data_IF_507313650609
#
_entry.id   IF_507313650609
#
_cell.length_a   1.000
_cell.length_b   1.000
_cell.length_c   1.000
_cell.angle_alpha   90.00
_cell.angle_beta   90.00
_cell.angle_gamma   90.00
#
_symmetry.space_group_name_H-M   'P 1'
#
loop_
_entity.id
_entity.type
_entity.pdbx_description
1 polymer ?
#
# COMPACT_ATOMS: atom_id res chain seq x y z
N UNK A 1 -12.73 -0.84 15.54
CA UNK A 1 -11.99 -0.33 14.96
C UNK A 1 -12.58 -0.10 13.57
N UNK A 2 -12.58 1.34 13.08
CA UNK A 2 -13.48 1.52 11.72
C UNK A 2 -12.36 1.26 10.84
N UNK A 3 -12.90 0.14 9.85
CA UNK A 3 -11.72 -0.08 8.65
C UNK A 3 -12.54 1.04 8.12
N UNK A 4 -11.83 2.01 7.69
CA UNK A 4 -12.44 2.80 5.97
C UNK A 4 -12.54 1.96 4.82
N UNK A 5 -13.38 1.00 4.31
CA UNK A 5 -13.52 0.49 2.65
C UNK A 5 -13.80 1.34 1.77
N UNK A 6 -12.41 1.77 1.45
CA UNK A 6 -12.89 3.28 -0.12
C UNK A 6 -13.11 1.67 -1.10
N UNK A 7 -14.71 1.57 -1.25
CA UNK A 7 -15.40 0.51 -2.35
C UNK A 7 -14.44 0.52 -2.99
N UNK A 8 -14.04 -0.61 -3.61
CA UNK A 8 -13.72 -0.83 -4.74
C UNK A 8 -13.39 -0.11 -5.49
N UNK A 9 -12.75 0.99 -5.92
CA UNK A 9 -11.85 1.55 -6.90
C UNK A 9 -10.90 0.93 -7.49
N UNK A 10 -11.00 0.19 -8.82
CA UNK A 10 -10.34 -0.06 -9.16
C UNK A 10 -9.35 0.63 -9.87
N UNK A 11 -9.73 2.10 -9.57
CA UNK A 11 -8.72 3.02 -9.93
C UNK A 11 -7.62 3.35 -9.81
N UNK A 12 -6.44 3.79 -9.95
CA UNK A 12 -5.32 3.97 -9.09
C UNK A 12 -5.74 5.33 -8.25
N UNK A 13 -4.81 5.51 -7.14
CA UNK A 13 -4.86 6.53 -6.46
C UNK A 13 -4.49 7.67 -7.36
N UNK A 14 -4.73 8.36 -7.45
CA UNK A 14 -4.10 10.17 -8.20
C UNK A 14 -3.55 10.83 -6.80
N UNK A 15 -2.03 11.06 -7.03
CA UNK A 15 -1.47 12.41 -6.16
C UNK A 15 -1.13 13.55 -6.60
N UNK A 16 -1.51 14.55 -5.86
CA UNK A 16 -1.74 16.40 -6.30
C UNK A 16 -1.33 17.21 -4.97
N UNK A 17 0.17 17.79 -5.63
CA UNK A 17 0.45 18.79 -5.02
C UNK A 17 -0.08 20.34 -4.59
N UNK A 18 -0.62 20.38 -3.42
CA UNK A 18 -1.21 21.47 -3.54
C UNK A 18 -0.45 22.83 -2.33
N UNK A 19 0.37 23.89 -3.78
CA UNK A 19 1.67 24.11 -3.08
C UNK A 19 0.93 25.48 -2.52
N UNK A 20 0.01 26.14 -2.52
CA UNK A 20 -0.12 27.21 -2.51
C UNK A 20 -0.68 26.97 -0.84
N UNK A 21 -1.28 25.79 -0.54
CA UNK A 21 -1.87 25.80 0.89
C UNK A 21 -0.69 24.43 1.75
N UNK A 22 0.55 24.37 0.98
CA UNK A 22 1.19 23.14 1.84
C UNK A 22 0.50 21.63 2.19
N UNK A 23 -0.46 21.44 1.31
CA UNK A 23 -1.15 20.06 1.34
C UNK A 23 -1.11 19.29 0.30
N UNK A 24 -1.03 17.47 0.42
CA UNK A 24 -0.89 16.88 -0.60
C UNK A 24 -2.48 16.20 -0.75
N UNK A 25 -3.07 16.35 -1.31
CA UNK A 25 -4.31 15.78 -1.77
C UNK A 25 -3.99 14.14 -2.66
N UNK A 26 -4.54 13.45 -1.90
CA UNK A 26 -4.70 11.69 -2.67
C UNK A 26 -5.94 11.74 -3.03
N UNK A 27 -6.10 11.50 -3.86
CA UNK A 27 -7.36 11.05 -4.68
C UNK A 27 -8.29 9.58 -4.69
N UNK A 28 -8.86 9.53 -4.50
CA UNK A 28 -9.56 7.51 -4.61
C UNK A 28 -10.74 7.58 -4.30
N UNK A 29 -10.94 7.90 -6.32
CA UNK A 29 -11.99 7.74 -6.62
C UNK A 29 -13.11 8.84 -6.29
N UNK A 30 -14.21 8.68 -5.31
CA UNK A 30 -14.88 9.50 -5.11
C UNK A 30 -14.42 10.38 -3.47
N UNK A 31 -13.36 9.58 -2.99
CA UNK A 31 -12.89 10.27 -1.95
C UNK A 31 -11.61 11.07 -2.44
N UNK A 32 -11.46 11.91 -1.12
CA UNK A 32 -10.17 12.81 -1.20
C UNK A 32 -9.95 12.75 0.09
N UNK A 33 -8.25 12.43 0.30
CA UNK A 33 -7.52 12.41 1.72
C UNK A 33 -6.50 14.07 1.28
N UNK A 34 -6.66 14.85 2.34
CA UNK A 34 -6.01 15.64 2.19
C UNK A 34 -4.40 15.97 3.43
N UNK A 35 -3.23 15.50 3.49
CA UNK A 35 -2.43 16.00 4.33
C UNK A 35 -1.30 16.65 4.34
N UNK A 36 -1.08 17.34 5.33
CA UNK A 36 0.20 17.97 5.64
C UNK A 36 1.30 17.40 4.73
N UNK A 37 2.44 17.98 4.89
CA UNK A 37 3.63 17.43 3.85
C UNK A 37 4.18 16.34 5.12
N UNK A 38 4.35 16.33 6.46
CA UNK A 38 5.20 15.38 7.25
C UNK A 38 4.13 14.29 7.44
N UNK A 39 2.51 14.47 7.21
CA UNK A 39 1.75 13.51 7.28
C UNK A 39 1.84 12.68 6.24
N UNK A 40 2.72 13.36 4.67
CA UNK A 40 2.35 12.51 3.95
C UNK A 40 3.57 11.72 4.02
N UNK A 41 4.67 12.14 4.57
CA UNK A 41 6.14 11.76 4.04
C UNK A 41 5.58 10.36 5.45
N UNK A 42 4.83 10.37 6.27
CA UNK A 42 5.05 9.70 7.47
C UNK A 42 4.03 8.05 6.51
N UNK A 43 3.37 8.48 5.78
CA UNK A 43 2.38 7.35 5.32
C UNK A 43 2.88 7.00 4.07
N UNK A 44 3.54 7.72 3.50
CA UNK A 44 4.71 6.86 2.12
C UNK A 44 5.17 5.79 2.91
N UNK A 45 5.87 6.76 4.12
CA UNK A 45 7.07 4.85 4.35
C UNK A 45 6.26 3.85 5.34
N UNK A 46 4.85 4.13 5.54
CA UNK A 46 4.06 3.41 6.34
C UNK A 46 3.64 2.36 5.53
N UNK A 47 3.11 2.63 3.86
CA UNK A 47 3.18 2.25 2.65
C UNK A 47 4.24 1.36 2.48
N UNK A 48 5.56 1.74 1.87
CA UNK A 48 6.52 0.99 1.26
C UNK A 48 6.61 -0.31 2.80
N UNK A 49 6.49 0.04 4.63
CA UNK A 49 6.46 -1.42 4.91
C UNK A 49 5.52 -1.85 4.63
N UNK A 50 4.26 -1.82 4.53
CA UNK A 50 3.16 -2.79 4.09
C UNK A 50 3.66 -3.58 2.72
N UNK A 51 4.07 -2.72 1.74
CA UNK A 51 4.53 -3.46 0.63
C UNK A 51 5.33 -4.31 0.63
N UNK A 52 6.40 -4.02 1.37
CA UNK A 52 8.00 -5.06 2.14
C UNK A 52 7.04 -6.03 2.46
N UNK A 53 6.27 -5.66 3.86
CA UNK A 53 5.67 -6.55 4.22
C UNK A 53 4.88 -8.30 3.49
N UNK A 54 4.25 -7.55 2.02
CA UNK A 54 3.58 -8.35 1.42
C UNK A 54 4.36 -9.13 0.80
N UNK A 55 5.01 -8.30 0.51
CA UNK A 55 6.66 -9.21 -0.65
C UNK A 55 7.37 -10.14 0.35
N UNK A 56 7.55 -9.97 1.26
CA UNK A 56 8.15 -11.08 2.23
C UNK A 56 7.04 -12.23 2.60
N UNK A 57 5.50 -11.65 3.11
CA UNK A 57 4.83 -12.80 3.20
C UNK A 57 4.52 -13.76 1.57
N UNK A 58 4.59 -13.13 0.55
CA UNK A 58 4.69 -13.94 -0.65
C UNK A 58 5.84 -14.72 -1.02
N UNK A 59 7.22 -14.08 -0.42
CA UNK A 59 7.75 -15.16 -0.75
C UNK A 59 8.39 -16.17 0.17
N UNK A 60 7.52 -16.24 1.51
CA UNK A 60 7.65 -17.28 2.07
C UNK A 60 6.59 -18.03 1.96
N UNK A 61 5.70 -17.58 1.41
CA UNK A 61 4.59 -18.46 0.71
C UNK A 61 5.24 -19.62 -0.29
N UNK A 62 6.12 -18.93 -1.30
CA UNK A 62 6.33 -19.42 -2.02
C UNK A 62 7.47 -20.81 -1.66
N UNK A 63 8.31 -20.44 -0.59
CA UNK A 63 9.44 -21.41 0.06
C UNK A 63 8.78 -21.91 0.55
N UNK A 64 7.61 -22.15 1.04
CA UNK A 64 7.06 -23.04 1.53
C UNK A 64 6.53 -24.39 0.83
N UNK A 65 5.29 -24.03 -0.15
CA UNK A 65 4.91 -24.55 -1.38
C UNK A 65 6.20 -25.31 -1.99
N UNK A 66 7.20 -24.59 -2.20
CA UNK A 66 7.96 -25.44 -2.78
C UNK A 66 8.88 -26.76 -2.03
N UNK A 67 8.95 -25.89 -0.95
CA UNK A 67 9.65 -27.33 0.52
C UNK A 67 8.56 -28.48 0.65
N UNK A 68 6.88 -27.98 0.64
CA UNK A 68 6.04 -29.48 0.34
C UNK A 68 5.67 -29.53 -1.07
N UNK A 69 6.30 -29.24 -1.96
CA UNK A 69 5.78 -29.62 -3.24
C UNK A 69 7.00 -30.64 -3.89
N UNK A 70 7.91 -31.46 -2.94
CA UNK A 70 9.00 -32.08 -3.07
C UNK A 70 10.05 -32.33 -4.18
N UNK A 71 10.14 -30.81 -4.99
CA UNK A 71 10.44 -30.87 -5.89
C UNK A 71 12.22 -31.34 -6.17
N UNK A 72 12.82 -31.29 -5.14
CA UNK A 72 14.15 -32.24 -4.75
C UNK A 72 14.26 -33.23 -4.27
N UNK A 73 13.28 -34.06 -4.28
CA UNK A 73 12.96 -35.61 -3.91
C UNK A 73 13.54 -36.33 -5.17
N UNK A 74 14.26 -36.14 -5.68
CA UNK A 74 14.96 -37.22 -7.09
C UNK A 74 16.28 -37.13 -7.56
#
# INVERSE_FOLDING_TARGET
MARLSLGAATTAPTVLPMDAIGIVAVKLGFASLYLEEAEADALALELQRAAQALRIGKSTAKQYTDALSGKDAA
#
